data_IF_633946842018
#
_entry.id   IF_633946842018
#
_cell.length_a   1.000
_cell.length_b   1.000
_cell.length_c   1.000
_cell.angle_alpha   90.00
_cell.angle_beta   90.00
_cell.angle_gamma   90.00
#
_symmetry.space_group_name_H-M   'P 1'
#
loop_
_entity.id
_entity.type
_entity.pdbx_description
1 polymer ?
#
# COMPACT_ATOMS: atom_id res chain seq x y z
N UNK A 1 16.79 -6.70 4.08
CA UNK A 1 16.58 -6.05 2.72
C UNK A 1 15.04 -5.19 2.72
N UNK A 2 14.47 -4.18 3.17
CA UNK A 2 12.78 -3.17 2.81
C UNK A 2 12.82 -3.41 1.28
N UNK A 3 11.33 -3.42 0.62
CA UNK A 3 11.29 -3.40 -0.35
C UNK A 3 10.01 -2.06 -0.58
N UNK A 4 9.88 -1.12 -1.51
CA UNK A 4 8.36 -0.28 -1.75
C UNK A 4 7.89 -0.88 -2.72
N UNK A 5 7.07 -0.90 -2.71
CA UNK A 5 6.09 -1.29 -3.83
C UNK A 5 5.11 0.07 -4.36
N UNK A 6 5.48 0.36 -5.53
CA UNK A 6 4.31 1.82 -5.99
C UNK A 6 3.10 0.83 -6.48
N UNK A 7 1.71 1.07 -6.15
CA UNK A 7 0.57 0.66 -6.88
C UNK A 7 0.47 1.93 -7.83
N UNK A 8 -0.02 1.82 -9.16
CA UNK A 8 -0.56 2.47 -9.95
C UNK A 8 -1.40 2.37 -11.12
N UNK A 9 -2.21 2.72 -11.88
CA UNK A 9 -3.26 2.70 -13.04
C UNK A 9 -2.42 2.01 -14.00
N UNK A 10 -1.27 3.31 -14.20
CA UNK A 10 -0.43 3.04 -15.43
C UNK A 10 1.10 4.41 -14.98
N UNK A 11 2.35 4.30 -14.70
CA UNK A 11 3.05 4.97 -14.43
C UNK A 11 2.96 6.23 -15.33
N UNK A 12 3.73 7.35 -15.36
CA UNK A 12 3.90 8.61 -16.14
C UNK A 12 5.32 8.54 -15.92
N UNK A 13 6.23 8.57 -17.23
CA UNK A 13 7.40 8.77 -17.30
C UNK A 13 8.26 10.13 -15.92
N UNK A 14 7.39 10.97 -15.48
CA UNK A 14 7.94 12.05 -14.26
C UNK A 14 7.49 10.70 -13.11
N UNK A 15 6.19 10.34 -12.89
CA UNK A 15 6.24 9.09 -11.73
C UNK A 15 7.30 7.83 -12.20
N UNK A 16 7.92 7.68 -13.12
CA UNK A 16 8.98 6.42 -13.35
C UNK A 16 10.36 7.12 -12.77
N UNK A 17 10.42 7.79 -13.15
CA UNK A 17 11.55 9.08 -12.65
C UNK A 17 11.80 9.32 -11.37
N UNK A 18 10.42 9.88 -10.56
CA UNK A 18 10.73 9.92 -9.06
C UNK A 18 10.64 8.38 -8.24
N UNK A 19 10.46 7.52 -8.76
CA UNK A 19 10.55 6.32 -8.48
C UNK A 19 12.20 5.74 -8.68
N UNK A 20 12.52 5.83 -9.39
CA UNK A 20 13.63 5.88 -9.91
C UNK A 20 15.02 6.54 -9.16
N UNK A 21 14.98 7.79 -8.55
CA UNK A 21 15.38 9.09 -7.72
C UNK A 21 15.24 7.98 -6.35
N UNK A 22 13.98 7.28 -5.67
CA UNK A 22 13.97 7.23 -4.65
C UNK A 22 15.00 5.71 -4.85
N UNK A 23 14.86 4.85 -5.41
CA UNK A 23 16.29 3.15 -5.92
C UNK A 23 17.34 4.38 -5.51
N UNK A 24 17.72 5.33 -6.20
CA UNK A 24 19.33 5.46 -6.17
C UNK A 24 19.32 6.72 -4.96
N UNK A 25 18.88 7.14 -4.25
CA UNK A 25 18.72 7.98 -2.84
C UNK A 25 18.62 6.75 -2.09
N UNK A 26 18.37 5.64 -1.17
CA UNK A 26 17.81 4.73 -0.67
C UNK A 26 18.32 3.90 -0.62
N UNK A 27 17.69 2.59 0.40
CA UNK A 27 18.21 1.21 0.46
C UNK A 27 16.84 0.43 -0.17
N UNK A 28 15.86 1.35 -0.34
CA UNK A 28 15.16 0.36 -1.20
C UNK A 28 15.10 -0.22 -2.28
N UNK A 29 14.51 -1.50 -2.21
CA UNK A 29 14.54 -2.18 -4.24
C UNK A 29 13.12 -1.60 -4.16
N UNK A 30 13.07 -0.76 -5.49
CA UNK A 30 11.73 -0.42 -5.93
C UNK A 30 11.32 -1.19 -7.12
N UNK A 31 9.91 -1.28 -6.95
CA UNK A 31 8.85 -2.02 -7.92
C UNK A 31 7.54 -0.81 -8.22
N UNK A 32 7.38 -1.09 -9.75
CA UNK A 32 5.67 -0.46 -9.65
C UNK A 32 4.62 -1.91 -10.25
N UNK A 33 3.84 -1.50 -9.42
CA UNK A 33 2.38 -2.46 -9.88
C UNK A 33 1.82 -1.80 -10.85
N UNK A 34 1.35 -2.37 -11.80
CA UNK A 34 0.77 -1.86 -13.10
C UNK A 34 -0.95 -2.35 -13.09
N UNK A 35 -1.69 -1.70 -12.61
CA UNK A 35 -3.65 -1.74 -12.59
C UNK A 35 -3.92 -2.54 -13.90
N UNK A 36 -3.50 -1.58 -15.36
CA UNK A 36 -3.53 -1.74 -16.32
C UNK A 36 -3.59 -2.74 -17.34
N UNK A 37 -4.27 -3.94 -17.43
CA UNK A 37 -3.61 -4.79 -18.11
C UNK A 37 -2.91 -4.67 -19.88
N UNK A 38 -3.55 -3.64 -20.41
CA UNK A 38 -3.17 -3.49 -21.94
C UNK A 38 -2.25 -1.99 -22.17
N UNK A 39 -1.41 -1.68 -20.86
CA UNK A 39 -0.79 -0.81 -20.77
C UNK A 39 0.54 -0.77 -21.54
N UNK A 40 1.15 -0.24 -23.02
CA UNK A 40 1.95 -0.30 -23.32
C UNK A 40 3.53 0.35 -22.35
N UNK A 41 4.05 -0.65 -21.90
CA UNK A 41 5.19 0.10 -21.23
C UNK A 41 5.84 0.89 -21.78
N UNK A 42 6.52 1.65 -21.75
CA UNK A 42 7.88 2.65 -22.74
C UNK A 42 8.71 2.46 -22.39
N UNK A 43 9.36 2.82 -23.23
CA UNK A 43 11.29 2.27 -23.43
C UNK A 43 11.57 3.03 -22.24
N UNK A 44 11.40 2.48 -20.75
CA UNK A 44 12.41 2.76 -19.57
C UNK A 44 13.46 1.94 -19.33
N UNK A 45 14.51 2.44 -19.32
CA UNK A 45 15.82 1.80 -18.55
C UNK A 45 16.17 1.05 -17.62
N UNK A 46 15.08 0.35 -17.82
CA UNK A 46 15.07 -0.92 -16.40
C UNK A 46 15.88 -0.48 -15.31
N UNK A 47 15.80 0.45 -14.74
CA UNK A 47 16.30 0.85 -13.26
C UNK A 47 15.58 0.39 -12.21
N UNK A 48 14.44 0.37 -12.20
CA UNK A 48 12.95 0.41 -11.67
C UNK A 48 12.06 -0.98 -12.01
N UNK A 49 11.96 -1.92 -11.21
CA UNK A 49 10.93 -3.34 -11.70
C UNK A 49 9.35 -2.90 -12.10
N UNK A 50 9.11 -3.22 -13.03
CA UNK A 50 7.58 -2.86 -13.66
C UNK A 50 6.41 -4.23 -13.59
N UNK A 51 6.45 -4.50 -12.51
CA UNK A 51 4.93 -5.57 -12.79
C UNK A 51 3.72 -5.08 -13.42
N UNK A 52 3.99 -5.64 -14.67
CA UNK A 52 2.63 -5.76 -15.37
C UNK A 52 1.85 -7.37 -15.17
N UNK A 53 0.79 -7.77 -14.53
CA UNK A 53 0.41 -8.65 -14.45
C UNK A 53 -1.32 -8.90 -14.86
N UNK A 54 -1.51 -9.55 -15.25
CA UNK A 54 -2.85 -10.14 -16.32
C UNK A 54 -4.00 -9.96 -15.07
N UNK A 55 -4.93 -9.39 -14.85
CA UNK A 55 -6.34 -9.55 -13.64
C UNK A 55 -6.80 -11.31 -14.01
N UNK A 56 -6.83 -12.10 -14.99
CA UNK A 56 -6.93 -13.50 -14.95
C UNK A 56 -6.28 -13.92 -14.34
N UNK A 57 -5.31 -14.10 -14.33
CA UNK A 57 -4.39 -14.73 -13.47
C UNK A 57 -3.97 -14.44 -11.76
N UNK A 58 -4.48 -13.43 -11.56
CA UNK A 58 -5.12 -12.89 -9.94
C UNK A 58 -6.24 -13.20 -9.33
N UNK A 59 -7.07 -13.31 -10.78
CA UNK A 59 -8.43 -13.78 -9.97
C UNK A 59 -8.98 -15.42 -9.70
N UNK A 60 -8.05 -15.79 -10.84
CA UNK A 60 -7.91 -17.33 -11.09
C UNK A 60 -8.00 -17.93 -9.39
N UNK A 61 -6.53 -17.10 -8.88
CA UNK A 61 -6.37 -17.67 -7.32
C UNK A 61 -6.46 -17.01 -6.56
N UNK A 62 -7.88 -16.28 -6.49
CA UNK A 62 -8.49 -15.87 -5.75
C UNK A 62 -8.14 -14.51 -5.16
N UNK A 63 -7.27 -13.68 -5.65
CA UNK A 63 -6.33 -12.60 -5.65
C UNK A 63 -7.15 -11.24 -6.36
N UNK A 64 -8.63 -10.65 -5.97
CA UNK A 64 -9.56 -10.50 -5.96
C UNK A 64 -10.06 -9.66 -4.97
N UNK A 65 -11.18 -8.62 -5.59
CA UNK A 65 -12.36 -8.26 -4.09
C UNK A 65 -11.56 -7.65 -3.37
N UNK A 66 -10.14 -7.00 -3.42
CA UNK A 66 -9.94 -5.99 -2.13
C UNK A 66 -10.98 -4.65 -2.31
N UNK A 67 -11.02 -4.64 -3.38
CA UNK A 67 -11.50 -2.62 -3.64
C UNK A 67 -13.11 -3.02 -4.01
N UNK A 68 -14.24 -2.14 -3.50
CA UNK A 68 -15.53 -2.59 -3.26
C UNK A 68 -16.24 -2.02 -4.84
N UNK A 69 -15.41 -1.49 -5.82
CA UNK A 69 -15.83 -0.56 -6.79
C UNK A 69 -15.80 -1.77 -8.04
N UNK A 70 -14.93 -3.05 -7.63
CA UNK A 70 -14.82 -3.74 -8.63
C UNK A 70 -15.31 -5.23 -8.48
N UNK A 71 -16.36 -6.05 -8.25
CA UNK A 71 -16.50 -6.73 -7.52
C UNK A 71 -16.17 -7.93 -8.57
N UNK A 72 -15.14 -9.33 -8.11
CA UNK A 72 -14.31 -10.16 -8.70
C UNK A 72 -13.79 -10.07 -9.72
N UNK A 73 -13.33 -8.47 -9.52
CA UNK A 73 -11.60 -7.53 -10.47
C UNK A 73 -10.80 -7.48 -9.43
N UNK A 74 -9.44 -7.81 -10.09
CA UNK A 74 -8.15 -7.81 -9.67
C UNK A 74 -7.56 -6.28 -9.49
N UNK A 75 -6.98 -5.83 -9.15
CA UNK A 75 -6.63 -4.50 -9.03
C UNK A 75 -4.80 -4.32 -8.53
N UNK A 76 -4.33 -3.33 -8.75
CA UNK A 76 -2.96 -2.85 -8.57
C UNK A 76 -2.18 -3.97 -6.93
N UNK A 77 -3.24 -3.72 -6.51
CA UNK A 77 -2.69 -4.02 -4.99
C UNK A 77 -3.50 -5.56 -4.91
N UNK A 78 -4.01 -6.44 -5.59
CA UNK A 78 -4.46 -7.86 -5.62
C UNK A 78 -3.06 -8.22 -6.03
N UNK A 79 -2.88 -7.72 -7.38
CA UNK A 79 -1.54 -7.82 -8.13
C UNK A 79 -0.20 -7.95 -7.38
N UNK A 80 0.00 -7.13 -6.55
CA UNK A 80 1.18 -6.75 -5.98
C UNK A 80 1.25 -8.02 -4.83
N UNK A 81 0.35 -8.02 -3.90
CA UNK A 81 -0.09 -9.33 -2.68
C UNK A 81 0.17 -10.77 -4.24
N UNK A 82 -0.31 -11.31 -4.91
CA UNK A 82 -0.06 -12.10 -5.57
C UNK A 82 1.44 -12.64 -5.97
N UNK A 83 1.67 -11.21 -6.47
CA UNK A 83 3.49 -11.34 -7.20
C UNK A 83 4.37 -11.89 -6.03
N UNK A 84 4.20 -10.92 -4.47
CA UNK A 84 5.33 -10.95 -3.69
C UNK A 84 4.94 -11.97 -2.76
N UNK A 85 3.95 -12.87 -3.10
CA UNK A 85 3.47 -14.02 -2.29
C UNK A 85 3.79 -15.17 -3.00
N UNK A 86 3.83 -15.06 -4.54
CA UNK A 86 4.16 -16.40 -5.23
C UNK A 86 5.75 -16.21 -5.95
N UNK A 87 6.57 -15.21 -5.75
CA UNK A 87 7.51 -15.36 -6.10
C UNK A 87 8.66 -15.11 -5.40
N UNK A 88 9.70 -16.10 -5.27
CA UNK A 88 10.48 -15.89 -4.03
C UNK A 88 11.66 -14.70 -4.17
N UNK A 89 11.07 -13.55 -3.87
CA UNK A 89 12.10 -12.10 -3.72
C UNK A 89 11.83 -12.37 -2.22
N UNK A 90 13.39 -12.20 -1.98
CA UNK A 90 14.10 -12.04 -0.48
C UNK A 90 13.72 -10.51 0.15
N UNK A 91 13.30 -9.92 1.15
CA UNK A 91 12.89 -8.76 2.04
C UNK A 91 12.12 -9.04 3.50
N UNK A 92 12.62 -8.22 3.88
CA UNK A 92 12.05 -8.48 5.22
C UNK A 92 10.87 -7.53 5.88
N UNK A 93 10.54 -6.76 4.73
CA UNK A 93 9.34 -6.00 4.70
C UNK A 93 8.95 -5.04 3.66
N UNK A 94 8.04 -5.19 3.33
CA UNK A 94 7.55 -4.54 1.79
C UNK A 94 6.11 -3.49 2.13
N UNK A 95 6.80 -1.87 1.83
CA UNK A 95 5.58 -0.66 1.60
C UNK A 95 4.97 -1.19 0.53
N UNK A 96 3.48 -1.17 0.45
CA UNK A 96 2.83 -1.01 -0.32
C UNK A 96 2.04 0.74 -0.56
N UNK A 97 2.81 1.30 -1.15
CA UNK A 97 2.23 2.83 -1.68
C UNK A 97 1.61 3.27 -2.80
N UNK A 98 0.52 3.62 -2.80
CA UNK A 98 -0.33 4.50 -4.00
C UNK A 98 0.25 5.51 -4.63
N UNK A 99 0.07 5.56 -5.83
CA UNK A 99 0.80 6.72 -6.80
C UNK A 99 0.71 8.16 -5.74
N UNK A 100 -0.36 8.68 -5.53
CA UNK A 100 -0.84 9.91 -5.38
C UNK A 100 -1.05 10.10 -3.45
N UNK A 101 0.55 9.25 -2.79
CA UNK A 101 0.47 9.32 -1.66
C UNK A 101 1.59 10.43 -1.48
N UNK A 102 2.06 11.31 -0.49
CA UNK A 102 2.86 12.30 -1.13
C UNK A 102 4.09 11.77 -0.01
N UNK A 103 5.51 11.74 -0.25
CA UNK A 103 6.36 11.05 0.43
C UNK A 103 7.33 12.40 0.02
N UNK A 104 6.79 13.43 1.45
CA UNK A 104 7.81 14.45 1.34
C UNK A 104 9.53 14.22 1.39
N UNK A 105 10.06 13.20 1.87
CA UNK A 105 11.57 12.53 2.31
C UNK A 105 11.57 11.10 2.31
N UNK A 106 12.25 10.50 1.56
CA UNK A 106 12.40 9.11 1.79
C UNK A 106 13.01 8.42 3.12
N UNK A 107 13.76 9.36 3.99
CA UNK A 107 14.09 8.63 5.27
C UNK A 107 13.04 8.69 6.19
N UNK A 108 11.82 9.12 5.56
CA UNK A 108 10.54 9.12 7.05
C UNK A 108 10.29 7.75 6.76
N UNK A 109 10.22 7.11 5.63
CA UNK A 109 10.14 5.20 5.44
C UNK A 109 11.32 4.46 6.20
N UNK A 110 12.13 5.25 6.01
CA UNK A 110 13.97 4.34 6.66
C UNK A 110 13.93 4.53 8.32
N UNK A 111 13.05 5.65 8.42
CA UNK A 111 13.35 6.06 10.28
C UNK A 111 11.94 4.83 10.55
N UNK A 112 10.93 4.87 10.22
CA UNK A 112 9.80 4.20 10.54
C UNK A 112 10.69 2.56 10.55
N UNK A 113 11.18 2.27 9.45
CA UNK A 113 11.41 0.86 9.66
C UNK A 113 12.57 0.79 10.63
N UNK A 114 13.36 1.51 10.91
CA UNK A 114 14.59 0.93 12.37
C UNK A 114 13.81 1.09 13.64
N UNK A 115 12.43 2.15 13.73
CA UNK A 115 11.51 2.06 14.94
C UNK A 115 11.01 0.79 15.11
N UNK A 116 10.64 0.23 13.54
CA UNK A 116 9.28 -0.77 14.55
C UNK A 116 9.91 -1.86 13.55
N UNK A 117 11.56 -2.43 13.35
CA UNK A 117 11.83 -3.24 12.63
C UNK A 117 11.09 -4.83 12.73
N UNK A 118 11.04 -5.01 14.08
CA UNK A 118 9.75 -6.12 14.29
C UNK A 118 8.39 -6.17 14.42
N UNK A 119 7.56 -4.99 13.64
CA UNK A 119 6.34 -4.92 13.38
C UNK A 119 5.96 -5.52 11.72
N UNK A 120 4.99 -6.08 12.50
CA UNK A 120 4.01 -7.66 11.17
C UNK A 120 3.44 -6.75 10.09
N UNK A 121 3.22 -5.55 10.49
CA UNK A 121 1.95 -4.16 9.79
C UNK A 121 2.25 -2.69 10.71
N UNK A 122 2.53 -1.66 10.03
CA UNK A 122 2.30 -0.53 9.97
C UNK A 122 1.12 0.56 9.16
N UNK A 123 0.72 0.98 9.69
CA UNK A 123 -0.82 1.30 9.38
C UNK A 123 -1.10 2.75 10.04
N UNK A 124 -1.90 3.18 9.20
CA UNK A 124 -2.76 4.32 10.12
C UNK A 124 -3.07 4.77 11.26
N UNK A 125 -4.05 3.56 11.72
CA UNK A 125 -4.64 3.13 12.67
C UNK A 125 -5.11 1.72 12.93
N UNK A 126 -5.68 1.31 13.94
CA UNK A 126 -5.88 -0.14 13.97
C UNK A 126 -6.87 -0.25 15.63
N UNK A 127 -8.23 0.35 15.04
CA UNK A 127 -8.81 -0.10 15.71
C UNK A 127 -9.62 -1.34 16.25
N UNK A 128 -10.06 -2.17 17.01
CA UNK A 128 -10.36 -3.81 17.92
C UNK A 128 -11.94 -3.23 18.09
N UNK A 129 -12.93 -4.09 17.19
CA UNK A 129 -14.50 -3.86 17.03
C UNK A 129 -14.62 -5.66 17.69
N UNK A 130 -14.90 -5.73 18.67
CA UNK A 130 -15.43 -6.99 19.36
C UNK A 130 -16.91 -7.42 18.80
N UNK A 131 -17.75 -6.52 17.84
CA UNK A 131 -19.25 -6.95 17.96
C UNK A 131 -19.52 -6.06 15.91
N UNK A 132 -20.44 -6.73 15.50
CA UNK A 132 -20.40 -5.90 14.35
C UNK A 132 -20.84 -4.62 14.56
N UNK A 133 -20.12 -3.54 13.12
CA UNK A 133 -20.42 -2.07 13.30
C UNK A 133 -21.61 -1.89 12.16
N UNK A 134 -22.46 -0.87 12.19
CA UNK A 134 -23.45 -0.79 11.43
C UNK A 134 -23.11 0.77 9.97
N UNK A 135 -22.18 0.92 10.63
CA UNK A 135 -21.42 2.55 9.64
C UNK A 135 -20.32 2.23 8.99
N UNK A 136 -19.87 3.13 8.30
CA UNK A 136 -18.62 2.48 6.87
C UNK A 136 -19.33 1.40 6.10
N UNK A 137 -18.44 0.61 5.75
CA UNK A 137 -18.52 -0.31 4.50
C UNK A 137 -19.10 -2.14 5.16
N UNK A 138 -18.92 -1.92 6.50
CA UNK A 138 -18.74 -2.91 7.20
C UNK A 138 -20.32 -3.82 6.48
N UNK A 139 -21.07 -3.54 6.67
CA UNK A 139 -22.21 -3.83 5.99
C UNK A 139 -21.38 -5.27 4.77
N UNK A 140 -21.04 -4.87 3.57
CA UNK A 140 -19.78 -5.47 2.65
C UNK A 140 -19.03 -6.24 3.28
N UNK A 141 -17.81 -6.22 4.08
CA UNK A 141 -16.93 -6.93 4.88
C UNK A 141 -18.19 -7.86 5.39
N UNK A 142 -19.05 -7.81 5.72
CA UNK A 142 -19.74 -9.58 6.54
C UNK A 142 -20.53 -9.95 5.63
N UNK A 143 -20.83 -9.50 4.32
CA UNK A 143 -21.26 -10.31 3.29
C UNK A 143 -20.41 -10.80 2.55
N UNK A 144 -19.34 -10.12 2.13
CA UNK A 144 -18.41 -11.09 1.43
C UNK A 144 -17.04 -12.05 2.30
N UNK A 145 -16.83 -11.91 3.48
CA UNK A 145 -16.54 -13.06 4.57
C UNK A 145 -17.04 -13.45 5.40
N UNK A 146 -16.61 -14.70 5.86
CA UNK A 146 -17.14 -15.72 6.86
C UNK A 146 -16.55 -15.22 8.05
N UNK A 147 -15.55 -13.94 8.30
CA UNK A 147 -14.72 -13.65 9.30
C UNK A 147 -15.61 -13.21 10.81
N UNK A 148 -15.20 -13.98 11.70
CA UNK A 148 -15.74 -13.92 13.18
C UNK A 148 -15.32 -12.17 13.97
N UNK A 149 -15.53 -11.43 14.86
CA UNK A 149 -15.13 -10.69 15.39
C UNK A 149 -13.46 -11.11 16.18
N UNK A 150 -12.51 -10.51 16.11
CA UNK A 150 -12.34 -8.94 16.22
C UNK A 150 -12.13 -8.23 14.54
N UNK A 151 -12.97 -7.63 14.00
CA UNK A 151 -12.73 -6.48 13.12
C UNK A 151 -11.63 -5.80 13.47
N UNK A 152 -11.15 -5.45 12.40
CA UNK A 152 -10.64 -3.69 12.45
C UNK A 152 -10.30 -2.82 11.12
N UNK A 153 -10.43 -1.63 10.91
CA UNK A 153 -10.41 -1.18 9.44
C UNK A 153 -9.09 -0.06 10.09
N UNK A 154 -8.40 0.45 8.65
CA UNK A 154 -8.08 1.56 8.58
C UNK A 154 -7.49 1.58 7.09
N UNK A 155 -6.63 3.11 6.32
CA UNK A 155 -6.88 3.63 5.37
C UNK A 155 -4.93 2.78 5.14
N UNK A 156 -5.23 2.59 3.99
CA UNK A 156 -4.26 1.62 3.97
C UNK A 156 -3.49 1.75 2.17
N UNK A 157 -3.76 3.05 1.97
CA UNK A 157 -2.84 3.97 0.56
C UNK A 157 -1.18 3.76 0.57
N UNK A 158 -0.61 3.88 2.42
CA UNK A 158 0.25 3.52 2.55
C UNK A 158 0.62 2.99 3.87
N UNK A 159 1.13 1.18 3.98
CA UNK A 159 1.16 0.75 4.71
C UNK A 159 2.61 -0.08 4.64
N UNK A 160 2.89 -0.87 5.57
CA UNK A 160 4.21 -1.84 5.72
C UNK A 160 3.74 -3.03 5.63
N UNK A 161 3.98 -4.16 5.37
CA UNK A 161 4.16 -5.46 5.65
C UNK A 161 5.13 -6.18 5.93
N UNK A 162 5.18 -7.09 6.62
CA UNK A 162 6.31 -8.52 7.18
C UNK A 162 5.66 -9.56 6.04
N UNK A 163 6.81 -10.41 6.09
CA UNK A 163 6.59 -11.46 5.36
C UNK A 163 5.26 -12.57 5.84
N UNK A 164 5.65 -12.54 7.19
CA UNK A 164 4.53 -12.81 7.80
C UNK A 164 2.94 -12.49 7.62
N UNK A 165 2.47 -11.01 7.31
CA UNK A 165 1.48 -10.47 7.32
C UNK A 165 1.39 -11.06 5.78
N UNK A 166 1.99 -11.27 4.95
CA UNK A 166 1.66 -11.44 3.12
C UNK A 166 1.54 -13.15 3.41
N UNK A 167 1.88 -14.23 4.50
CA UNK A 167 1.43 -15.58 4.44
C UNK A 167 0.52 -15.49 4.99
N UNK A 168 -0.03 -14.08 6.29
CA UNK A 168 -1.31 -14.42 6.68
C UNK A 168 -2.46 -14.13 5.58
N UNK A 169 -2.31 -13.36 4.84
CA UNK A 169 -3.46 -13.48 3.22
C UNK A 169 -3.25 -14.34 2.44
N UNK A 170 -2.20 -15.22 2.83
CA UNK A 170 -2.16 -16.20 1.59
C UNK A 170 -3.24 -17.29 1.92
N UNK A 171 -2.74 -17.53 3.49
CA UNK A 171 -3.50 -18.91 4.25
C UNK A 171 -5.49 -18.22 3.98
N UNK A 172 -5.34 -17.10 4.20
CA UNK A 172 -7.22 -16.78 3.82
C UNK A 172 -7.49 -17.02 2.60
N UNK A 173 -6.25 -16.23 1.53
CA UNK A 173 -6.89 -16.11 0.19
C UNK A 173 -7.00 -18.16 -0.58
N UNK A 174 -6.15 -19.01 0.51
CA UNK A 174 -5.84 -20.32 -0.01
C UNK A 174 -7.01 -21.10 0.52
N UNK A 175 -7.93 -20.81 1.88
CA UNK A 175 -9.39 -21.35 2.49
C UNK A 175 -10.32 -20.49 1.49
N UNK A 176 -10.41 -19.52 1.06
CA UNK A 176 -11.81 -18.53 0.61
C UNK A 176 -11.86 -18.39 -0.76
N UNK A 177 -10.60 -18.29 -1.15
CA UNK A 177 -10.35 -18.37 -2.72
C UNK A 177 -10.98 -17.21 -3.20
N UNK A 178 -10.88 -15.87 -1.89
CA UNK A 178 -11.40 -14.33 -2.57
C UNK A 178 -10.02 -13.61 -1.48
N UNK A 179 -9.93 -12.12 -2.21
CA UNK A 179 -10.24 -11.37 -0.68
C UNK A 179 -11.26 -10.71 -0.30
N UNK A 180 -11.28 -9.92 0.24
CA UNK A 180 -12.23 -8.91 0.84
C UNK A 180 -11.78 -6.94 1.11
N UNK A 181 -12.20 -6.66 1.18
CA UNK A 181 -12.50 -4.66 1.11
C UNK A 181 -10.90 -4.81 2.47
N UNK A 182 -9.77 -4.33 1.44
CA UNK A 182 -8.29 -3.97 1.64
C UNK A 182 -8.27 -3.30 2.93
N UNK A 183 -8.75 -2.25 2.72
CA UNK A 183 -9.40 -1.21 4.25
C UNK A 183 -9.56 -1.85 5.50
N UNK A 184 -10.38 -3.51 5.37
CA UNK A 184 -10.66 -3.82 6.61
C UNK A 184 -10.47 -4.95 6.48
N UNK A 185 -9.15 -6.01 5.33
CA UNK A 185 -8.78 -7.41 5.55
C UNK A 185 -7.26 -7.10 6.40
N UNK A 186 -6.08 -6.32 5.96
CA UNK A 186 -4.83 -6.04 6.84
C UNK A 186 -5.25 -6.28 8.03
N UNK A 187 -5.49 -5.18 8.56
CA UNK A 187 -6.28 -4.68 9.85
C UNK A 187 -6.84 -6.25 10.79
N UNK A 188 -7.84 -6.66 9.94
CA UNK A 188 -8.72 -7.46 10.78
C UNK A 188 -7.85 -9.11 10.61
N UNK A 189 -7.18 -9.70 9.38
CA UNK A 189 -6.39 -10.44 9.09
C UNK A 189 -5.23 -10.30 10.82
N UNK A 190 -4.41 -9.77 10.49
CA UNK A 190 -3.72 -9.32 11.96
C UNK A 190 -3.96 -9.28 13.37
N UNK A 191 -5.43 -8.47 13.30
CA UNK A 191 -6.05 -8.90 14.86
C UNK A 191 -6.07 -10.42 14.92
N UNK A 192 -6.86 -11.30 13.93
CA UNK A 192 -7.14 -12.67 14.30
C UNK A 192 -5.55 -13.19 14.12
N UNK A 193 -4.44 -13.54 13.50
CA UNK A 193 -3.32 -13.95 13.83
C UNK A 193 -2.41 -12.66 14.92
N UNK A 194 -3.15 -12.61 15.43
CA UNK A 194 -1.99 -11.65 16.87
C UNK A 194 -0.86 -11.28 16.47
N UNK A 195 -0.90 -10.56 15.01
CA UNK A 195 0.57 -9.51 14.67
C UNK A 195 0.52 -8.86 15.27
N UNK A 196 2.09 -8.51 15.16
CA UNK A 196 2.73 -7.17 15.99
C UNK A 196 2.10 -5.93 15.16
N UNK A 197 0.74 -4.96 15.08
CA UNK A 197 0.48 -3.78 14.46
C UNK A 197 0.92 -2.64 15.49
N UNK A 198 1.29 -1.80 14.42
CA UNK A 198 2.31 -0.27 14.88
C UNK A 198 1.20 0.98 14.10
N UNK A 199 1.31 2.08 14.51
CA UNK A 199 0.38 3.06 14.24
C UNK A 199 1.67 4.42 14.32
N UNK A 200 2.32 4.45 12.98
CA UNK A 200 2.89 5.46 12.80
C UNK A 200 2.48 6.87 12.69
N UNK A 201 3.30 7.69 13.91
CA UNK A 201 2.34 9.26 13.34
C UNK A 201 2.51 9.83 11.75
N UNK A 202 3.41 9.41 11.45
CA UNK A 202 3.89 9.45 10.39
C UNK A 202 2.77 9.39 9.11
N UNK A 203 1.89 8.29 9.55
CA UNK A 203 0.91 7.87 8.64
C UNK A 203 -0.73 8.61 9.14
N UNK A 204 -0.64 9.43 10.00
CA UNK A 204 -1.65 10.05 10.08
C UNK A 204 -2.49 11.18 9.23
N UNK A 205 -2.08 11.54 8.19
CA UNK A 205 -2.44 12.67 7.24
C UNK A 205 -2.87 11.25 5.78
N UNK A 206 -3.07 10.30 6.44
CA UNK A 206 -3.34 8.95 5.20
C UNK A 206 -5.09 9.31 5.42
N UNK A 207 -5.47 10.15 4.58
CA UNK A 207 -6.90 10.29 4.59
C UNK A 207 -7.56 9.89 3.07
N UNK A 208 -9.00 9.79 2.92
CA UNK A 208 -9.69 9.22 1.82
C UNK A 208 -9.62 10.47 1.27
N UNK A 209 -9.63 11.83 1.57
CA UNK A 209 -10.22 13.07 0.74
C UNK A 209 -9.64 14.21 1.48
N UNK A 210 -8.10 14.29 1.94
CA UNK A 210 -7.66 15.22 2.47
C UNK A 210 -7.28 16.38 1.07
N UNK A 211 -7.25 17.71 2.10
CA UNK A 211 -7.53 19.07 0.89
C UNK A 211 -5.90 19.64 1.12
N UNK A 212 -5.06 19.11 0.79
CA UNK A 212 -3.34 19.53 1.07
C UNK A 212 -2.89 20.64 0.37
N UNK A 213 -2.47 21.83 0.76
CA UNK A 213 -1.66 22.49 0.15
C UNK A 213 -0.62 23.01 0.61
N UNK A 214 0.54 23.78 0.05
CA UNK A 214 1.85 24.12 0.69
C UNK A 214 2.16 24.69 2.41
N UNK A 215 0.62 25.15 2.79
CA UNK A 215 0.46 25.76 4.04
C UNK A 215 0.32 24.40 5.11
N UNK A 216 -0.33 23.74 5.26
CA UNK A 216 -0.70 22.32 5.75
C UNK A 216 0.49 20.79 5.05
N UNK A 217 1.46 21.01 4.79
CA UNK A 217 2.15 19.96 4.41
C UNK A 217 3.44 20.25 5.11
N UNK A 218 3.99 18.85 5.69
CA UNK A 218 5.07 19.28 7.05
C UNK A 218 6.04 17.90 6.64
N UNK A 219 7.29 18.40 6.92
CA UNK A 219 8.59 17.09 6.14
C UNK A 219 8.19 15.67 6.86
N UNK A 220 7.71 15.99 7.85
CA UNK A 220 7.59 14.62 8.88
C UNK A 220 6.35 13.49 8.91
N UNK A 221 5.61 14.08 7.74
CA UNK A 221 4.53 13.04 7.30
C UNK A 221 4.09 13.32 5.93
N UNK A 222 3.52 11.74 6.05
CA UNK A 222 3.12 11.33 4.42
C UNK A 222 1.32 11.71 4.18
N UNK A 223 1.26 12.04 3.13
CA UNK A 223 -0.06 12.44 2.60
C UNK A 223 -0.78 11.57 1.65
N UNK A 224 -2.41 12.10 1.61
CA UNK A 224 -3.14 11.52 0.68
C UNK A 224 -4.38 11.95 0.97
N UNK A 225 -5.27 12.16 -0.14
CA UNK A 225 -4.64 12.05 -1.92
C UNK A 225 -3.61 13.56 -2.27
N UNK A 226 -2.86 13.31 -3.23
CA UNK A 226 -2.00 14.24 -3.84
C UNK A 226 -1.70 13.41 -4.91
N UNK A 227 -2.63 13.71 -5.95
CA UNK A 227 -2.74 12.82 -7.23
C UNK A 227 -2.14 13.73 -8.40
N UNK A 228 -1.86 14.85 -8.19
CA UNK A 228 -0.49 16.15 -9.03
C UNK A 228 0.96 15.64 -9.25
N UNK A 229 1.13 14.78 -9.52
CA UNK A 229 2.73 14.71 -9.54
C UNK A 229 3.47 15.93 -9.86
N UNK A 230 3.56 16.77 -10.36
CA UNK A 230 3.93 18.21 -10.24
C UNK A 230 3.77 18.76 -9.13
N UNK A 231 2.10 18.95 -8.69
CA UNK A 231 2.27 19.17 -6.88
C UNK A 231 2.94 19.04 -6.06
N UNK A 232 2.61 17.40 -5.96
CA UNK A 232 4.00 16.74 -5.29
C UNK A 232 5.43 17.28 -5.45
N UNK A 233 5.81 17.12 -6.44
CA UNK A 233 7.25 17.81 -6.77
C UNK A 233 7.84 19.55 -6.33
N UNK A 234 6.26 20.33 -6.51
CA UNK A 234 6.31 21.48 -6.18
C UNK A 234 6.32 21.40 -4.53
N UNK A 235 5.57 20.81 -4.20
CA UNK A 235 5.93 20.55 -2.54
C UNK A 235 7.26 20.02 -1.91
N UNK A 236 7.66 19.30 -2.50
CA UNK A 236 8.92 18.64 -2.07
C UNK A 236 9.88 19.90 -2.08
N UNK A 237 10.07 20.84 -3.70
CA UNK A 237 10.77 21.39 -3.68
C UNK A 237 10.90 22.64 -2.87
N UNK A 238 9.29 23.09 -2.46
CA UNK A 238 9.37 23.93 -1.29
C UNK A 238 9.39 23.43 0.18
N UNK A 239 9.51 22.23 0.43
CA UNK A 239 9.93 22.06 1.67
C UNK A 239 11.62 21.72 2.03
N UNK A 240 12.44 22.16 0.80
CA UNK A 240 13.86 21.70 1.30
C UNK A 240 14.29 22.98 0.37
N UNK A 241 13.67 23.76 -0.38
CA UNK A 241 14.23 25.34 -0.89
C UNK A 241 14.31 26.50 0.28
N UNK A 242 13.68 25.80 1.52
CA UNK A 242 14.00 26.99 2.45
C UNK A 242 15.58 26.62 3.77
N UNK A 243 16.17 26.04 2.88
CA UNK A 243 17.34 25.20 3.63
C UNK A 243 18.26 25.95 3.63
N UNK A 244 18.09 27.33 2.84
CA UNK A 244 19.42 28.52 2.63
C UNK A 244 19.46 29.23 3.20
#
# INVERSE_FOLDING_TARGET
>A
MNIICFLTVCPTFDTYNYYKLIQKSSKYKVYIVIDKNDYVIPDYDDEVEIIQINNITCETLGYKNSVLWFPNKACSRDKALYYFIHNSIEYDNIWFIEEDVFIPKIELLESMDSRYQDDDLLVKEFPIYHKKQKNWHWEIVYRDTNIQPPFSNSMICAIRCSKKMLSTIEEYVLKYKSLFLDEAMFTTLAAHSKLKVSCPKELKNITWNGKWTLNNVEEGYLYHPIKDMNKQKEFRNKLFDNII
#
